data_IF_576488073929
#
_entry.id   IF_576488073929
#
_cell.length_a   1.000
_cell.length_b   1.000
_cell.length_c   1.000
_cell.angle_alpha   90.00
_cell.angle_beta   90.00
_cell.angle_gamma   90.00
#
_symmetry.space_group_name_H-M   'P 1'
#
loop_
_entity.id
_entity.type
_entity.pdbx_description
1 polymer ?
#
# COMPACT_ATOMS: atom_id res chain seq x y z
N UNK A 1 20.04 -27.38 -15.93
CA UNK A 1 18.78 -27.26 -14.94
C UNK A 1 18.19 -25.93 -15.28
N UNK A 2 16.87 -26.59 -15.86
CA UNK A 2 16.12 -25.16 -16.40
C UNK A 2 15.37 -24.38 -15.19
N UNK A 3 15.92 -23.41 -15.00
CA UNK A 3 15.38 -22.30 -13.62
C UNK A 3 14.50 -21.14 -14.36
N UNK A 4 13.52 -20.61 -13.58
CA UNK A 4 13.00 -19.69 -13.95
C UNK A 4 13.59 -17.83 -13.20
N UNK A 5 14.24 -17.62 -13.75
CA UNK A 5 15.12 -16.50 -12.94
C UNK A 5 13.89 -15.55 -13.78
N UNK A 6 13.47 -15.00 -12.24
CA UNK A 6 13.01 -13.61 -12.49
C UNK A 6 13.17 -12.28 -11.71
N UNK A 7 13.22 -11.82 -11.98
CA UNK A 7 13.79 -10.15 -11.02
C UNK A 7 11.81 -9.16 -10.80
N UNK A 8 11.84 -8.59 -9.15
CA UNK A 8 11.09 -7.99 -9.20
C UNK A 8 11.93 -6.61 -7.97
N UNK A 9 11.29 -5.87 -7.88
CA UNK A 9 11.98 -4.60 -7.25
C UNK A 9 13.10 -4.89 -6.66
N UNK A 10 14.22 -5.21 -8.27
CA UNK A 10 15.68 -5.53 -7.88
C UNK A 10 15.79 -6.56 -7.51
N UNK A 11 15.23 -7.67 -7.03
CA UNK A 11 15.37 -9.19 -6.60
C UNK A 11 15.30 -10.01 -7.47
N UNK A 12 16.07 -11.05 -7.10
CA UNK A 12 16.11 -11.93 -8.06
C UNK A 12 15.43 -13.00 -7.62
N UNK A 13 13.43 -13.43 -8.03
CA UNK A 13 12.98 -14.62 -7.99
C UNK A 13 13.15 -16.15 -8.68
N UNK A 14 13.39 -17.13 -7.76
CA UNK A 14 13.56 -18.18 -7.85
C UNK A 14 12.29 -18.83 -8.14
N UNK A 15 11.39 -18.71 -7.71
CA UNK A 15 9.78 -19.15 -7.44
C UNK A 15 8.89 -18.47 -7.29
N UNK A 16 7.26 -18.66 -8.05
CA UNK A 16 5.78 -18.25 -7.94
C UNK A 16 5.53 -17.71 -6.35
N UNK A 17 5.85 -18.60 -5.67
CA UNK A 17 5.86 -18.22 -4.03
C UNK A 17 6.23 -16.77 -3.30
N UNK A 18 7.75 -16.23 -4.01
CA UNK A 18 8.49 -15.78 -3.05
C UNK A 18 8.50 -14.34 -4.36
N UNK A 19 7.44 -14.67 -5.49
CA UNK A 19 6.96 -13.55 -6.67
C UNK A 19 6.09 -12.83 -6.27
N UNK A 20 4.88 -13.72 -5.72
CA UNK A 20 3.55 -13.69 -4.67
C UNK A 20 3.68 -12.71 -3.91
N UNK A 21 4.29 -13.28 -2.93
CA UNK A 21 5.21 -12.61 -1.66
C UNK A 21 5.56 -11.04 -1.59
N UNK A 22 6.18 -10.87 -2.52
CA UNK A 22 7.01 -9.53 -3.07
C UNK A 22 6.28 -8.65 -3.96
N UNK A 23 4.99 -9.32 -4.63
CA UNK A 23 3.85 -8.36 -5.21
C UNK A 23 3.16 -8.31 -4.54
N UNK A 24 2.84 -8.94 -3.25
CA UNK A 24 1.68 -8.41 -1.92
C UNK A 24 2.13 -7.60 -1.60
N UNK A 25 3.53 -7.61 -0.93
CA UNK A 25 3.70 -6.25 0.14
C UNK A 25 4.32 -5.69 -1.23
N UNK A 26 5.15 -5.09 -2.16
CA UNK A 26 4.98 -4.16 -2.92
C UNK A 26 3.58 -3.48 -3.17
N UNK A 27 2.24 -4.40 -3.18
CA UNK A 27 1.15 -3.52 -3.21
C UNK A 27 1.13 -2.78 -2.14
N UNK A 28 0.51 -3.45 -1.33
CA UNK A 28 -0.01 -2.74 0.34
C UNK A 28 0.97 -2.00 0.56
N UNK A 29 2.57 -2.00 0.35
CA UNK A 29 3.26 -0.34 0.66
C UNK A 29 2.66 0.58 -0.46
N UNK A 30 2.57 0.54 -1.47
CA UNK A 30 1.78 1.24 -2.55
C UNK A 30 0.53 1.71 -2.44
N UNK A 31 -0.47 1.37 -1.53
CA UNK A 31 -1.97 1.46 -1.40
C UNK A 31 -1.29 1.94 0.41
N UNK A 32 -0.74 1.97 0.91
CA UNK A 32 -0.52 2.18 1.68
C UNK A 32 -0.17 4.05 2.08
N UNK A 33 0.90 3.99 0.97
CA UNK A 33 1.71 5.39 0.49
C UNK A 33 0.79 6.41 -0.05
N UNK A 34 0.04 5.49 -0.96
CA UNK A 34 -1.62 6.57 -1.66
C UNK A 34 -2.66 6.80 -0.53
N UNK A 35 -2.54 5.70 0.21
CA UNK A 35 -3.73 6.95 1.38
C UNK A 35 -3.30 7.61 2.41
N UNK A 36 -1.84 7.28 2.71
CA UNK A 36 -0.96 8.37 3.49
C UNK A 36 -1.02 9.93 2.67
N UNK A 37 -1.02 9.68 1.45
CA UNK A 37 -0.77 11.15 0.86
C UNK A 37 -2.10 11.65 0.49
N UNK A 38 -3.37 10.85 0.31
CA UNK A 38 -4.81 11.06 0.75
C UNK A 38 -4.84 12.31 1.56
N UNK A 39 -4.73 11.33 2.92
CA UNK A 39 -5.08 12.06 4.22
C UNK A 39 -4.88 13.17 5.07
N UNK A 40 -3.36 13.50 4.03
CA UNK A 40 -3.04 15.18 4.46
C UNK A 40 -3.06 15.34 5.68
N UNK A 41 -2.24 17.25 5.86
CA UNK A 41 -2.46 17.34 7.17
C UNK A 41 -3.35 16.98 7.99
N UNK A 42 -3.22 16.60 9.44
CA UNK A 42 -4.36 16.87 10.57
C UNK A 42 -5.13 15.34 10.74
N UNK A 43 -4.81 14.34 9.65
CA UNK A 43 -5.56 13.23 9.34
C UNK A 43 -4.76 12.12 9.39
N UNK A 44 -5.33 11.24 10.87
CA UNK A 44 -4.34 10.50 11.39
C UNK A 44 -4.76 8.95 10.83
N UNK A 45 -3.94 8.22 10.02
CA UNK A 45 -3.87 6.77 9.37
C UNK A 45 -3.83 5.94 10.44
N UNK A 46 -4.81 4.53 10.75
CA UNK A 46 -4.95 3.66 11.50
C UNK A 46 -5.29 2.22 10.87
N UNK A 47 -4.18 1.68 10.77
CA UNK A 47 -4.28 -0.21 10.33
C UNK A 47 -4.92 -1.38 11.01
N UNK A 48 -6.06 -1.40 10.90
CA UNK A 48 -6.84 -2.34 11.51
C UNK A 48 -6.69 -4.10 10.69
N UNK A 49 -7.40 -4.28 11.69
CA UNK A 49 -7.49 -5.95 11.28
C UNK A 49 -8.25 -6.31 9.67
N UNK A 50 -9.49 -5.13 10.03
CA UNK A 50 -10.71 -5.02 8.43
C UNK A 50 -9.81 -4.14 7.53
N UNK A 51 -9.14 -3.10 7.49
CA UNK A 51 -8.32 -2.30 6.97
C UNK A 51 -7.57 -0.90 7.33
N UNK A 52 -7.78 0.17 6.84
CA UNK A 52 -7.61 1.35 7.37
C UNK A 52 -8.76 2.48 7.64
N UNK A 53 -8.48 2.97 8.79
CA UNK A 53 -9.29 3.96 9.74
C UNK A 53 -8.97 5.42 9.53
N UNK A 54 -9.33 6.09 9.07
CA UNK A 54 -8.66 7.63 9.80
C UNK A 54 -9.83 8.64 10.29
N UNK A 55 -8.82 9.09 11.15
CA UNK A 55 -9.48 10.35 12.29
C UNK A 55 -8.79 11.60 12.12
N UNK A 56 -9.62 12.80 11.64
CA UNK A 56 -9.18 13.75 11.67
C UNK A 56 -10.85 14.61 11.73
N UNK A 57 -10.69 15.94 11.99
CA UNK A 57 -11.61 17.09 11.63
C UNK A 57 -12.63 16.86 10.44
N UNK A 58 -13.96 17.23 10.39
CA UNK A 58 -14.54 16.66 9.66
C UNK A 58 -14.48 17.40 8.20
N UNK A 59 -13.60 18.53 8.02
CA UNK A 59 -13.41 19.03 7.04
C UNK A 59 -11.79 19.03 6.45
N UNK A 60 -11.10 18.35 7.19
CA UNK A 60 -10.04 17.50 6.99
C UNK A 60 -10.26 15.94 6.15
N UNK A 61 -11.26 15.14 6.61
CA UNK A 61 -11.80 13.97 6.37
C UNK A 61 -12.62 13.94 4.47
N UNK A 62 -13.20 15.15 4.80
CA UNK A 62 -14.12 16.01 3.40
C UNK A 62 -12.62 16.21 2.17
N UNK A 63 -11.64 16.94 2.75
CA UNK A 63 -10.56 17.00 1.39
C UNK A 63 -10.30 15.50 1.45
N UNK A 64 -9.90 14.87 2.56
CA UNK A 64 -8.99 13.80 2.22
C UNK A 64 -10.18 12.65 1.29
N UNK A 65 -11.03 12.63 0.98
CA UNK A 65 -12.17 12.13 0.63
C UNK A 65 -12.09 12.62 -1.19
N UNK A 66 -12.40 13.97 -1.13
CA UNK A 66 -11.46 14.83 -2.86
C UNK A 66 -10.47 14.52 -3.22
N UNK A 67 -9.29 13.70 -2.66
CA UNK A 67 -8.17 13.34 -3.03
C UNK A 67 -7.67 11.94 -3.08
N UNK A 68 -9.04 10.93 -3.01
CA UNK A 68 -8.88 9.50 -2.67
C UNK A 68 -9.63 9.09 -4.46
N UNK A 69 -10.44 9.95 -4.96
CA UNK A 69 -10.72 9.86 -6.21
C UNK A 69 -9.40 9.36 -7.46
#
# INVERSE_FOLDING_TARGET
MAGIEMRFNGRKLTSATQLQRELTRSMEKHIKDSLKKAAGPGVRMKKTRDGYVFEGRPEQIERMKKRLR
#
